data_IF_873324635412
#
_entry.id   IF_873324635412
#
_cell.length_a   1.000
_cell.length_b   1.000
_cell.length_c   1.000
_cell.angle_alpha   90.00
_cell.angle_beta   90.00
_cell.angle_gamma   90.00
#
_symmetry.space_group_name_H-M   'P 1'
#
loop_
_entity.id
_entity.type
_entity.pdbx_description
1 polymer ?
#
# COMPACT_ATOMS: atom_id res chain seq x y z
N UNK A 1 19.80 27.52 -9.18
CA UNK A 1 20.63 26.28 -9.27
C UNK A 1 20.12 24.87 -8.51
N UNK A 2 20.70 25.37 -7.29
CA UNK A 2 20.70 24.62 -5.37
C UNK A 2 19.17 24.44 -5.32
N UNK A 3 18.36 25.26 -5.43
CA UNK A 3 16.75 24.69 -5.00
C UNK A 3 16.09 24.01 -6.52
N UNK A 4 16.75 23.57 -7.48
CA UNK A 4 16.11 23.22 -8.34
C UNK A 4 16.27 21.90 -7.95
N UNK A 5 17.55 21.13 -7.83
CA UNK A 5 18.35 19.88 -7.57
C UNK A 5 17.92 19.13 -6.20
N UNK A 6 17.49 20.37 -5.17
CA UNK A 6 16.39 19.65 -3.83
C UNK A 6 14.91 19.39 -4.41
N UNK A 7 14.29 20.01 -5.02
CA UNK A 7 13.12 20.00 -5.34
C UNK A 7 12.81 18.81 -6.40
N UNK A 8 13.87 18.59 -7.47
CA UNK A 8 13.96 16.96 -8.07
C UNK A 8 14.15 16.12 -7.20
N UNK A 9 15.10 15.89 -6.30
CA UNK A 9 15.77 14.91 -5.36
C UNK A 9 14.23 14.31 -4.65
N UNK A 10 13.81 15.48 -3.97
CA UNK A 10 12.32 14.75 -2.95
C UNK A 10 11.08 14.44 -4.24
N UNK A 11 10.95 15.11 -5.15
CA UNK A 11 10.02 14.33 -6.52
C UNK A 11 10.95 12.83 -6.76
N UNK A 12 11.72 12.45 -7.03
CA UNK A 12 12.40 11.65 -7.44
C UNK A 12 12.08 10.19 -6.45
N UNK A 13 12.96 10.63 -4.91
CA UNK A 13 12.47 9.79 -4.11
C UNK A 13 10.64 9.38 -3.85
N UNK A 14 9.88 10.66 -4.13
CA UNK A 14 8.36 10.08 -4.20
C UNK A 14 7.86 9.31 -4.76
N UNK A 15 8.56 9.10 -6.52
CA UNK A 15 7.90 8.51 -7.02
C UNK A 15 8.77 7.12 -7.47
N UNK A 16 10.03 7.14 -6.54
CA UNK A 16 10.57 5.64 -6.14
C UNK A 16 9.71 4.89 -5.55
N UNK A 17 9.22 5.50 -4.47
CA UNK A 17 8.21 4.96 -3.08
C UNK A 17 6.87 4.70 -4.12
N UNK A 18 6.11 5.13 -4.75
CA UNK A 18 5.05 4.80 -5.73
C UNK A 18 5.59 3.72 -6.61
N UNK A 19 7.05 3.46 -7.23
CA UNK A 19 7.45 2.44 -7.98
C UNK A 19 7.35 1.11 -7.63
N UNK A 20 7.66 1.26 -5.91
CA UNK A 20 7.67 0.30 -5.23
C UNK A 20 6.64 -0.50 -5.09
N UNK A 21 5.32 0.31 -4.90
CA UNK A 21 3.84 0.34 -4.13
C UNK A 21 3.28 -0.84 -5.26
N UNK A 22 3.59 0.10 -6.70
CA UNK A 22 2.84 -0.33 -7.71
C UNK A 22 3.27 -2.17 -7.98
N UNK A 23 4.50 -1.85 -7.68
CA UNK A 23 4.44 -3.51 -8.32
C UNK A 23 4.27 -4.73 -7.29
N UNK A 24 4.51 -4.04 -5.83
CA UNK A 24 3.48 -5.29 -4.99
C UNK A 24 1.79 -5.24 -5.31
N UNK A 25 1.14 -3.76 -5.75
CA UNK A 25 -0.09 -4.31 -6.66
C UNK A 25 -0.08 -5.17 -7.46
N UNK A 26 0.35 -4.51 -8.70
CA UNK A 26 0.96 -5.60 -10.01
C UNK A 26 1.11 -6.96 -9.48
N UNK A 27 1.93 -7.36 -8.89
CA UNK A 27 2.00 -8.52 -8.51
C UNK A 27 0.38 -9.27 -7.53
N UNK A 28 0.25 -8.82 -7.07
CA UNK A 28 -0.94 -9.15 -6.22
C UNK A 28 -2.54 -9.18 -7.33
N UNK A 29 -2.75 -8.63 -8.09
CA UNK A 29 -3.41 -8.53 -9.04
C UNK A 29 -3.04 -9.76 -10.14
N UNK A 30 -2.35 -10.30 -10.16
CA UNK A 30 -1.67 -11.30 -11.45
C UNK A 30 -2.13 -12.57 -10.90
N UNK A 31 -1.45 -12.49 -9.07
CA UNK A 31 -1.86 -14.05 -8.45
C UNK A 31 -3.17 -13.91 -8.19
N UNK A 32 -3.42 -13.05 -7.94
CA UNK A 32 -5.44 -13.03 -7.30
C UNK A 32 -5.91 -13.62 -8.35
N UNK A 33 -5.81 -12.61 -9.91
CA UNK A 33 -5.94 -13.00 -10.97
C UNK A 33 -6.47 -14.32 -10.89
N UNK A 34 -4.94 -14.76 -10.90
CA UNK A 34 -4.80 -16.20 -11.49
C UNK A 34 -5.30 -17.39 -11.05
N UNK A 35 -5.37 -17.24 -9.33
CA UNK A 35 -6.36 -17.93 -8.72
C UNK A 35 -7.95 -17.56 -9.29
N UNK A 36 -8.50 -16.29 -9.52
CA UNK A 36 -9.83 -16.58 -9.52
C UNK A 36 -10.05 -17.31 -10.94
N UNK A 37 -9.23 -17.28 -11.78
CA UNK A 37 -9.22 -17.96 -12.64
C UNK A 37 -9.41 -19.80 -12.46
N UNK A 38 -8.23 -20.03 -12.08
CA UNK A 38 -8.69 -21.71 -11.12
C UNK A 38 -9.80 -21.84 -10.77
N UNK A 39 -10.58 -21.08 -10.07
CA UNK A 39 -11.28 -20.86 -9.22
C UNK A 39 -12.74 -21.34 -9.91
N UNK A 40 -12.83 -20.42 -10.95
CA UNK A 40 -13.93 -20.38 -12.00
C UNK A 40 -13.87 -21.66 -12.59
N UNK A 41 -12.65 -22.75 -12.81
CA UNK A 41 -12.45 -23.58 -13.91
C UNK A 41 -11.83 -23.64 -15.30
N UNK A 42 -12.16 -21.81 -15.15
CA UNK A 42 -11.25 -21.32 -16.74
C UNK A 42 -10.03 -22.26 -17.32
N UNK A 43 -9.08 -22.54 -16.72
CA UNK A 43 -7.95 -22.64 -16.70
C UNK A 43 -7.92 -25.01 -16.62
N UNK A 44 -8.59 -25.40 -15.92
CA UNK A 44 -9.10 -27.08 -16.30
C UNK A 44 -9.08 -27.73 -16.86
N UNK A 45 -9.30 -27.12 -18.28
CA UNK A 45 -8.70 -28.23 -19.64
C UNK A 45 -6.91 -27.96 -19.65
N UNK A 46 -6.41 -27.14 -18.96
CA UNK A 46 -4.76 -26.82 -19.14
C UNK A 46 -4.39 -27.42 -17.90
N UNK A 47 -5.06 -27.92 -16.96
CA UNK A 47 -4.37 -28.70 -15.88
C UNK A 47 -4.46 -30.42 -16.28
N UNK A 48 -3.66 -30.76 -15.11
CA UNK A 48 -3.81 -32.30 -15.01
C UNK A 48 -4.57 -32.60 -14.25
N UNK A 49 -4.93 -34.22 -14.94
CA UNK A 49 -5.85 -35.05 -14.26
C UNK A 49 -6.12 -34.96 -12.64
N UNK A 50 -4.98 -35.21 -12.02
CA UNK A 50 -4.66 -34.77 -10.40
C UNK A 50 -5.11 -34.03 -9.88
N UNK A 51 -4.97 -32.44 -10.21
CA UNK A 51 -5.73 -30.93 -9.73
C UNK A 51 -7.05 -31.13 -9.64
N UNK A 52 -6.77 -30.95 -8.70
CA UNK A 52 -8.52 -30.60 -7.80
C UNK A 52 -9.46 -29.22 -8.22
N UNK A 53 -10.02 -29.76 -9.25
CA UNK A 53 -11.13 -28.45 -9.56
C UNK A 53 -12.18 -28.43 -9.23
N UNK A 54 -12.15 -28.75 -7.50
CA UNK A 54 -13.58 -29.02 -6.89
C UNK A 54 -13.54 -27.54 -6.46
N UNK A 55 -14.87 -26.79 -6.51
CA UNK A 55 -15.14 -25.30 -6.04
C UNK A 55 -14.17 -25.07 -4.64
N UNK A 56 -14.94 -26.16 -3.91
CA UNK A 56 -14.66 -25.86 -2.60
C UNK A 56 -12.93 -26.39 -1.64
N UNK A 57 -12.27 -26.36 -2.72
CA UNK A 57 -10.62 -26.16 -2.43
C UNK A 57 -9.89 -24.77 -3.01
N UNK A 58 -10.52 -24.14 -3.24
CA UNK A 58 -10.68 -22.90 -3.62
C UNK A 58 -11.58 -21.31 -2.94
N UNK A 59 -12.18 -22.38 -1.84
CA UNK A 59 -12.92 -21.32 -1.30
C UNK A 59 -12.13 -20.19 -0.15
N UNK A 60 -10.99 -20.99 0.26
CA UNK A 60 -10.47 -20.06 1.16
C UNK A 60 -9.17 -19.22 0.10
N UNK A 61 -9.50 -19.09 -0.91
CA UNK A 61 -8.83 -18.07 -2.06
C UNK A 61 -10.02 -16.82 -1.71
N UNK A 62 -10.76 -16.71 -1.80
CA UNK A 62 -12.11 -15.62 -1.80
C UNK A 62 -11.51 -14.75 0.01
N UNK A 63 -11.56 -15.50 0.63
CA UNK A 63 -10.92 -14.89 2.57
C UNK A 63 -9.24 -14.32 2.32
N UNK A 64 -8.72 -15.48 1.55
CA UNK A 64 -7.03 -14.68 1.14
C UNK A 64 -7.06 -13.32 0.23
N UNK A 65 -7.77 -13.21 -0.10
CA UNK A 65 -8.14 -11.99 -0.89
C UNK A 65 -8.09 -10.85 -0.42
N UNK A 66 -9.42 -11.10 0.61
CA UNK A 66 -10.29 -9.98 1.23
C UNK A 66 -9.07 -9.65 2.27
N UNK A 67 -8.43 -10.28 2.95
CA UNK A 67 -7.04 -10.01 3.49
C UNK A 67 -6.02 -9.62 2.99
N UNK A 68 -5.74 -9.85 2.55
CA UNK A 68 -4.37 -9.43 1.78
C UNK A 68 -4.97 -7.85 0.88
N UNK A 69 -5.97 -8.12 0.67
CA UNK A 69 -6.96 -6.85 -0.17
C UNK A 69 -6.97 -5.85 0.76
N UNK A 70 -6.99 -5.43 2.15
CA UNK A 70 -6.89 -5.09 3.43
C UNK A 70 -5.20 -4.48 3.57
N UNK A 71 -5.06 -5.73 3.51
CA UNK A 71 -3.27 -5.17 4.38
C UNK A 71 -2.79 -3.92 2.56
N UNK A 72 -3.00 -4.50 1.93
CA UNK A 72 -2.70 -3.84 0.40
C UNK A 72 -3.57 -2.01 0.40
N UNK A 73 -4.57 -2.01 1.01
CA UNK A 73 -5.45 -0.79 1.22
C UNK A 73 -4.62 0.16 2.26
N UNK A 74 -4.30 -0.65 3.24
CA UNK A 74 -3.63 -0.11 4.52
C UNK A 74 -2.32 0.64 4.61
N UNK A 75 -1.60 -0.54 3.36
CA UNK A 75 -0.35 0.02 2.69
C UNK A 75 -0.28 1.22 1.84
N UNK A 76 -1.29 0.81 0.92
CA UNK A 76 -1.32 2.16 0.27
C UNK A 76 -1.92 3.39 0.36
N UNK A 77 -2.87 3.34 1.75
CA UNK A 77 -3.37 4.60 2.58
C UNK A 77 -1.68 5.57 3.37
N UNK A 78 -0.74 4.59 3.49
CA UNK A 78 0.53 4.71 4.04
C UNK A 78 1.80 5.49 3.03
N UNK A 79 1.49 4.56 1.95
CA UNK A 79 2.30 5.02 0.84
C UNK A 79 1.99 6.56 0.52
N UNK A 80 0.53 6.92 0.49
CA UNK A 80 -0.21 8.14 -0.22
C UNK A 80 -1.11 8.71 0.82
N UNK A 81 -0.26 9.18 1.89
CA UNK A 81 -1.07 9.74 3.44
C UNK A 81 -0.45 10.79 3.03
N UNK A 82 0.88 11.20 1.84
CA UNK A 82 1.04 12.98 1.53
C UNK A 82 0.06 13.28 0.46
N UNK A 83 -0.58 12.72 -0.09
CA UNK A 83 -1.49 13.26 -1.06
C UNK A 83 -3.07 13.28 -0.80
N UNK A 84 -3.06 12.40 0.85
CA UNK A 84 -4.75 12.51 1.13
C UNK A 84 -4.59 14.06 2.30
N UNK A 85 -5.62 15.34 1.52
CA UNK A 85 -5.27 15.85 2.32
C UNK A 85 -5.84 16.59 3.59
N UNK A 86 -6.63 15.17 4.22
CA UNK A 86 -7.29 14.96 5.34
C UNK A 86 -6.00 14.54 6.31
N UNK A 87 -5.07 13.44 5.98
CA UNK A 87 -4.07 13.04 6.74
C UNK A 87 -3.18 14.20 6.86
N UNK A 88 -2.80 14.65 5.95
CA UNK A 88 -1.49 16.10 5.94
C UNK A 88 -1.75 16.87 6.56
N UNK A 89 -3.41 17.83 6.46
CA UNK A 89 -3.30 18.48 7.65
C UNK A 89 -3.89 17.87 8.65
N UNK A 90 -3.80 16.92 9.03
CA UNK A 90 -3.90 16.42 10.62
C UNK A 90 -2.22 15.89 11.02
N UNK A 91 -1.41 15.53 10.15
CA UNK A 91 0.01 15.11 10.59
C UNK A 91 0.47 16.50 11.10
N UNK A 92 0.52 17.84 9.94
CA UNK A 92 1.06 18.44 10.45
C UNK A 92 0.83 19.48 11.69
N UNK A 93 -0.78 19.18 12.12
CA UNK A 93 -1.59 19.90 13.64
C UNK A 93 -0.62 18.94 14.16
N UNK A 94 -0.28 17.82 14.33
CA UNK A 94 0.53 16.72 15.52
C UNK A 94 1.67 17.81 15.70
N UNK A 95 2.71 17.61 14.07
CA UNK A 95 3.63 17.98 14.38
C UNK A 95 3.77 19.72 15.22
N UNK A 96 3.23 20.36 14.27
CA UNK A 96 3.30 21.95 15.37
C UNK A 96 2.56 21.62 17.17
N UNK A 97 1.73 20.83 16.92
CA UNK A 97 1.36 20.48 19.04
C UNK A 97 2.78 19.88 19.64
N UNK A 98 4.06 19.61 18.85
CA UNK A 98 4.99 18.82 19.56
C UNK A 98 6.05 19.45 19.32
N UNK A 99 6.05 20.95 18.71
CA UNK A 99 7.00 21.86 18.31
C UNK A 99 6.28 22.97 19.65
N UNK A 100 5.18 23.10 19.72
CA UNK A 100 4.37 23.74 20.82
C UNK A 100 5.49 23.45 22.50
N UNK A 101 5.04 22.16 22.36
CA UNK A 101 5.21 21.21 23.55
C UNK A 101 6.80 21.35 23.85
N UNK A 102 7.34 21.91 22.94
CA UNK A 102 9.07 21.95 23.17
C UNK A 102 9.65 23.34 23.12
N UNK A 103 8.68 24.22 22.81
CA UNK A 103 8.71 25.04 23.44
C UNK A 103 8.90 25.56 25.11
N UNK A 104 7.34 25.73 24.98
CA UNK A 104 6.85 25.30 26.74
C UNK A 104 7.53 24.93 27.19
N UNK A 105 8.33 23.55 27.00
CA UNK A 105 9.14 22.76 27.54
C UNK A 105 10.91 23.30 28.18
N UNK A 106 11.00 24.72 27.01
CA UNK A 106 12.03 25.13 27.02
C UNK A 106 11.96 26.38 27.84
N UNK A 107 11.32 27.22 28.18
CA UNK A 107 10.84 28.33 28.80
C UNK A 107 10.67 28.18 30.54
N UNK A 108 10.21 26.69 30.73
CA UNK A 108 9.54 26.70 32.14
C UNK A 108 11.10 26.53 32.65
N UNK A 109 12.20 26.38 31.99
CA UNK A 109 13.74 26.29 33.01
C UNK A 109 14.35 27.34 32.70
N UNK A 110 14.17 28.19 32.55
CA UNK A 110 14.84 29.50 32.21
C UNK A 110 14.41 30.73 33.12
#
# INVERSE_FOLDING_TARGET
MENLNRKYERASKRVKEYMGFYRHVKIFIVINGLLYLLKTGTLNRLMPEWFPTEPYYFDWVTSNIFIWGLILAVHALYTFRHKIPLLKNWEERQIQKYLEKEEEGVDEFK
#
